data_IF_568873369764
#
_entry.id   IF_568873369764
#
_cell.length_a   1.000
_cell.length_b   1.000
_cell.length_c   1.000
_cell.angle_alpha   90.00
_cell.angle_beta   90.00
_cell.angle_gamma   90.00
#
_symmetry.space_group_name_H-M   'P 1'
#
loop_
_entity.id
_entity.type
_entity.pdbx_description
1 polymer ?
#
# COMPACT_ATOMS: atom_id res chain seq x y z
N UNK A 1 84.33 -13.65 -29.97
CA UNK A 1 83.55 -12.23 -30.00
C UNK A 1 82.33 -12.82 -29.03
N UNK A 2 82.11 -12.03 -28.11
CA UNK A 2 80.96 -12.36 -26.77
C UNK A 2 79.57 -11.67 -28.13
N UNK A 3 79.13 -12.41 -27.78
CA UNK A 3 77.05 -12.38 -28.21
C UNK A 3 76.80 -11.19 -27.32
N UNK A 4 76.34 -10.16 -28.20
CA UNK A 4 75.74 -8.66 -27.89
C UNK A 4 74.46 -9.47 -27.21
N UNK A 5 74.79 -8.85 -25.76
CA UNK A 5 73.06 -8.91 -24.99
C UNK A 5 72.07 -8.42 -26.09
N UNK A 6 71.05 -9.02 -26.06
CA UNK A 6 70.04 -8.44 -26.76
C UNK A 6 69.10 -8.05 -25.84
N UNK A 7 68.99 -6.47 -25.84
CA UNK A 7 68.60 -5.95 -25.20
C UNK A 7 67.24 -5.97 -24.91
N UNK A 8 66.67 -6.38 -23.42
CA UNK A 8 65.20 -7.20 -22.87
C UNK A 8 64.43 -6.31 -23.55
N UNK A 9 63.46 -6.24 -23.95
CA UNK A 9 62.47 -5.91 -24.81
C UNK A 9 61.63 -5.82 -23.17
N UNK A 10 61.16 -4.43 -22.92
CA UNK A 10 60.51 -3.82 -21.72
C UNK A 10 58.84 -4.85 -22.12
N UNK A 11 58.43 -5.60 -21.35
CA UNK A 11 57.37 -6.24 -21.32
C UNK A 11 56.19 -5.52 -20.39
N UNK A 12 55.28 -4.90 -21.32
CA UNK A 12 54.51 -3.78 -21.23
C UNK A 12 53.16 -5.04 -19.82
N UNK A 13 52.71 -5.09 -18.85
CA UNK A 13 52.10 -6.04 -18.06
C UNK A 13 50.02 -5.35 -18.13
N UNK A 14 49.63 -5.48 -19.52
CA UNK A 14 47.98 -5.34 -19.56
C UNK A 14 47.34 -6.10 -17.96
N UNK A 15 47.80 -6.76 -17.08
CA UNK A 15 47.48 -6.70 -15.93
C UNK A 15 47.61 -6.06 -14.95
N UNK A 16 48.76 -5.32 -14.83
CA UNK A 16 48.75 -3.98 -14.07
C UNK A 16 47.93 -3.36 -14.73
N UNK A 17 47.04 -2.98 -14.87
CA UNK A 17 46.22 -1.79 -14.54
C UNK A 17 45.92 -1.05 -13.31
N UNK A 18 46.17 0.33 -13.37
CA UNK A 18 45.57 1.05 -12.16
C UNK A 18 44.37 1.27 -11.81
N UNK A 19 43.40 0.46 -11.08
CA UNK A 19 42.08 0.36 -10.63
C UNK A 19 41.18 1.38 -10.93
N UNK A 20 40.63 1.91 -12.35
CA UNK A 20 39.90 3.05 -12.60
C UNK A 20 38.66 3.23 -11.87
N UNK A 21 38.12 2.40 -11.02
CA UNK A 21 37.05 1.88 -10.42
C UNK A 21 36.80 0.69 -9.37
N UNK A 22 36.41 1.15 -7.98
CA UNK A 22 36.38 0.04 -7.30
C UNK A 22 35.66 -1.09 -8.07
N UNK A 23 35.98 -2.53 -7.47
CA UNK A 23 35.05 -3.47 -7.97
C UNK A 23 33.80 -3.51 -6.97
N UNK A 24 32.64 -3.61 -7.83
CA UNK A 24 31.01 -3.70 -7.62
C UNK A 24 30.98 -4.45 -5.80
N UNK A 25 30.75 -4.25 -4.63
CA UNK A 25 30.38 -5.43 -3.88
C UNK A 25 28.70 -6.10 -4.16
N UNK A 26 28.64 -7.44 -4.53
CA UNK A 26 27.23 -7.50 -5.06
C UNK A 26 26.57 -7.48 -3.99
N UNK A 27 26.74 -7.62 -2.78
CA UNK A 27 26.06 -7.67 -1.67
C UNK A 27 25.84 -6.52 -0.75
N UNK A 28 26.37 -5.61 -1.60
CA UNK A 28 25.87 -4.10 -1.40
C UNK A 28 24.70 -3.76 -0.73
N UNK A 29 23.77 -4.04 -1.42
CA UNK A 29 22.26 -3.73 -1.40
C UNK A 29 22.15 -4.14 -0.44
N UNK A 30 22.68 -5.83 0.50
CA UNK A 30 22.00 -6.43 1.70
C UNK A 30 22.34 -5.42 2.88
N UNK A 31 23.71 -5.15 2.65
CA UNK A 31 24.44 -4.29 3.47
C UNK A 31 23.96 -2.93 4.01
N UNK A 32 23.91 -2.34 3.25
CA UNK A 32 23.45 -1.10 3.17
C UNK A 32 21.92 -0.69 3.59
N UNK A 33 20.74 -2.02 3.02
CA UNK A 33 19.52 -2.22 3.55
C UNK A 33 19.61 -2.07 4.88
N UNK A 34 20.18 -3.01 5.70
CA UNK A 34 20.43 -3.17 6.85
C UNK A 34 21.17 -2.14 7.95
N UNK A 35 22.37 -2.16 7.31
CA UNK A 35 22.54 -0.69 8.10
C UNK A 35 21.71 0.33 8.08
N UNK A 36 20.85 0.89 6.89
CA UNK A 36 20.09 1.69 6.71
C UNK A 36 18.94 1.53 8.12
N UNK A 37 18.29 0.25 7.93
CA UNK A 37 17.07 -0.40 8.88
C UNK A 37 17.65 0.07 10.10
N UNK A 38 19.31 -0.23 10.52
CA UNK A 38 19.56 -0.17 12.25
C UNK A 38 19.67 1.58 12.28
N UNK A 39 19.90 2.55 11.37
CA UNK A 39 20.69 3.54 11.72
C UNK A 39 18.43 4.11 11.91
N UNK A 40 17.67 4.16 11.11
CA UNK A 40 16.76 4.99 10.82
C UNK A 40 15.34 3.98 10.87
N UNK A 41 15.36 2.83 10.69
CA UNK A 41 14.04 2.38 10.51
C UNK A 41 13.47 1.63 11.06
N UNK A 42 14.38 1.13 12.63
CA UNK A 42 14.05 0.68 14.05
C UNK A 42 13.75 1.99 14.58
N UNK A 43 14.05 3.44 14.15
CA UNK A 43 13.72 4.57 14.98
C UNK A 43 11.88 4.96 14.38
N UNK A 44 12.26 4.78 12.84
CA UNK A 44 10.48 4.78 12.54
C UNK A 44 9.53 3.70 12.84
N UNK A 45 10.17 2.70 12.49
CA UNK A 45 8.69 1.46 13.55
C UNK A 45 9.04 1.83 14.73
N UNK A 46 9.45 2.17 15.89
CA UNK A 46 8.88 2.45 17.11
C UNK A 46 8.02 3.97 17.22
N UNK A 47 8.64 4.92 16.29
CA UNK A 47 7.80 6.07 15.94
C UNK A 47 6.29 5.76 15.49
N UNK A 48 5.96 4.77 14.66
CA UNK A 48 4.90 4.58 13.57
C UNK A 48 3.84 3.88 14.63
N UNK A 49 4.37 3.22 16.02
CA UNK A 49 3.71 2.65 16.78
C UNK A 49 2.93 3.50 18.00
N UNK A 50 4.33 4.48 18.38
CA UNK A 50 4.01 5.09 19.38
C UNK A 50 3.26 7.04 18.77
N UNK A 51 2.64 7.24 19.69
CA UNK A 51 1.97 6.77 20.93
C UNK A 51 1.11 5.64 20.87
N UNK A 52 1.21 5.19 22.11
CA UNK A 52 -0.29 4.17 22.36
C UNK A 52 -0.54 4.97 23.47
N UNK A 53 -2.13 5.07 23.08
CA UNK A 53 -3.32 6.00 23.76
C UNK A 53 -4.21 5.07 24.14
N UNK A 54 -4.81 5.35 25.88
CA UNK A 54 -6.04 5.07 26.31
C UNK A 54 -6.95 4.96 25.68
N UNK A 55 -8.56 4.58 25.39
CA UNK A 55 -9.59 4.50 25.10
C UNK A 55 -10.09 5.94 25.40
N UNK A 56 -9.58 7.02 26.84
CA UNK A 56 -9.73 8.18 27.34
C UNK A 56 -8.87 9.12 26.93
N UNK A 57 -7.56 8.69 26.02
CA UNK A 57 -7.04 9.32 25.88
C UNK A 57 -6.05 10.21 27.07
N UNK A 58 -6.18 9.44 28.11
CA UNK A 58 -5.74 10.02 29.49
C UNK A 58 -4.34 9.59 29.64
N UNK A 59 -4.07 8.59 29.18
CA UNK A 59 -2.94 7.37 29.32
C UNK A 59 -1.80 7.02 28.09
N UNK A 60 -0.50 7.53 27.80
CA UNK A 60 0.27 8.13 26.58
C UNK A 60 1.28 6.98 26.72
N UNK A 61 1.61 6.25 26.15
CA UNK A 61 2.66 5.57 26.00
C UNK A 61 3.69 5.26 24.73
N UNK A 62 4.77 6.24 25.05
CA UNK A 62 5.74 6.31 23.83
C UNK A 62 6.97 6.02 24.13
N UNK A 63 7.47 5.13 22.86
CA UNK A 63 8.88 4.59 22.58
C UNK A 63 9.40 5.13 22.22
N UNK A 64 10.69 5.74 22.38
CA UNK A 64 11.66 6.29 21.86
C UNK A 64 12.79 5.11 21.52
N UNK A 65 13.35 5.26 20.40
CA UNK A 65 15.00 4.79 20.13
C UNK A 65 15.71 5.74 18.97
N UNK A 66 16.85 5.58 19.80
CA UNK A 66 18.15 6.49 18.89
C UNK A 66 19.03 5.61 18.42
N UNK A 67 19.59 5.02 17.41
CA UNK A 67 20.55 4.58 16.90
C UNK A 67 21.69 5.12 17.42
N UNK A 68 21.94 6.64 17.54
CA UNK A 68 23.53 6.86 18.16
C UNK A 68 23.44 6.42 19.79
N UNK A 69 22.36 6.37 20.43
CA UNK A 69 22.61 5.98 21.90
C UNK A 69 22.99 4.50 22.06
N UNK A 70 24.17 4.32 22.68
CA UNK A 70 25.24 3.14 23.06
C UNK A 70 24.40 2.78 23.80
N UNK A 71 23.30 3.01 25.00
CA UNK A 71 22.66 2.73 26.01
C UNK A 71 21.89 1.58 25.92
N UNK A 72 20.86 1.83 24.06
CA UNK A 72 20.06 1.73 23.46
C UNK A 72 20.42 0.04 22.56
N UNK A 73 21.67 -0.32 22.88
CA UNK A 73 22.27 -1.27 21.99
C UNK A 73 23.65 -1.99 23.01
N UNK A 74 23.06 -3.28 23.28
CA UNK A 74 23.81 -4.36 23.33
C UNK A 74 24.92 -4.93 22.61
N UNK A 75 25.71 -5.27 23.18
CA UNK A 75 27.20 -6.34 21.91
C UNK A 75 26.21 -7.86 21.98
N UNK A 76 26.24 -8.20 20.86
CA UNK A 76 26.15 -9.78 20.98
C UNK A 76 26.67 -10.10 21.86
N UNK A 77 26.27 -11.63 22.78
CA UNK A 77 26.28 -12.47 23.82
C UNK A 77 27.62 -12.89 23.20
N UNK A 78 27.48 -13.91 22.23
CA UNK A 78 28.56 -14.88 21.80
C UNK A 78 29.48 -14.29 20.52
N UNK A 79 30.30 -14.88 20.30
CA UNK A 79 30.37 -14.61 18.81
C UNK A 79 30.18 -15.67 17.56
N UNK A 80 30.50 -15.58 16.52
CA UNK A 80 30.31 -15.77 15.46
C UNK A 80 30.09 -17.72 15.06
N UNK A 81 31.48 -17.73 15.37
CA UNK A 81 31.92 -19.27 15.65
C UNK A 81 31.35 -19.89 16.91
N UNK A 82 31.31 -19.07 17.83
CA UNK A 82 30.32 -19.83 19.11
C UNK A 82 28.87 -19.88 18.86
N UNK A 83 28.31 -19.22 18.08
CA UNK A 83 27.12 -19.69 17.50
C UNK A 83 26.32 -20.73 16.45
N UNK A 84 27.79 -20.84 15.29
CA UNK A 84 27.55 -22.33 15.10
C UNK A 84 27.84 -23.01 15.28
N UNK A 85 28.76 -23.17 16.53
CA UNK A 85 29.25 -24.67 17.19
C UNK A 85 28.17 -24.88 18.10
N UNK A 86 27.59 -24.08 18.97
CA UNK A 86 26.56 -24.07 19.89
C UNK A 86 24.97 -23.89 19.96
N UNK A 87 24.61 -23.93 18.30
CA UNK A 87 23.28 -23.54 17.72
C UNK A 87 22.65 -22.19 18.35
N UNK A 88 23.33 -21.51 18.64
CA UNK A 88 22.83 -20.07 18.69
C UNK A 88 22.62 -19.15 17.63
N UNK A 89 21.38 -18.10 18.23
CA UNK A 89 21.45 -16.79 17.17
C UNK A 89 22.43 -15.88 17.41
N UNK A 90 23.22 -15.00 15.77
CA UNK A 90 24.08 -13.91 16.64
C UNK A 90 23.15 -12.73 16.48
N UNK A 91 23.19 -12.17 18.14
CA UNK A 91 22.34 -11.07 18.02
C UNK A 91 22.99 -9.95 18.87
N UNK A 92 22.43 -9.17 18.57
CA UNK A 92 22.39 -7.74 18.89
C UNK A 92 21.26 -7.19 19.64
N UNK A 93 21.11 -7.40 21.55
CA UNK A 93 20.20 -6.80 22.51
C UNK A 93 19.55 -5.26 22.24
N UNK A 94 18.63 -4.62 21.64
CA UNK A 94 17.95 -4.03 21.81
C UNK A 94 16.86 -3.18 22.83
N UNK A 95 17.21 -2.32 23.42
CA UNK A 95 16.78 -1.43 24.26
C UNK A 95 15.66 -0.18 23.84
N UNK A 96 14.82 0.20 24.75
CA UNK A 96 14.15 1.62 24.05
C UNK A 96 13.60 2.25 25.40
N UNK A 97 14.00 3.57 24.98
CA UNK A 97 13.17 4.62 26.22
C UNK A 97 11.69 4.40 25.67
N UNK A 98 10.98 3.74 26.83
CA UNK A 98 10.06 4.42 27.24
C UNK A 98 9.04 5.11 28.01
N UNK A 99 8.32 6.29 27.42
CA UNK A 99 7.60 7.23 28.20
C UNK A 99 6.35 7.10 28.46
N UNK A 100 6.17 7.24 29.97
CA UNK A 100 4.62 7.08 30.03
C UNK A 100 3.85 8.04 30.82
N UNK A 101 3.38 8.48 29.93
CA UNK A 101 2.50 9.89 30.65
C UNK A 101 1.13 10.15 30.88
N UNK A 102 0.85 10.37 31.89
CA UNK A 102 -0.36 10.28 32.49
C UNK A 102 -1.10 11.97 32.63
N UNK A 103 -1.82 12.12 31.50
CA UNK A 103 -2.32 13.51 31.40
C UNK A 103 -3.12 14.03 32.59
N UNK A 104 -3.64 13.30 33.38
CA UNK A 104 -4.77 13.30 34.73
C UNK A 104 -3.89 13.85 35.35
N UNK A 105 -2.72 13.01 36.37
CA UNK A 105 -2.39 14.00 37.29
C UNK A 105 -0.90 14.46 36.65
N UNK A 106 -0.61 14.52 35.23
CA UNK A 106 0.85 15.62 34.94
C UNK A 106 1.91 14.09 35.10
N UNK A 107 1.85 13.15 35.59
CA UNK A 107 3.16 12.53 36.00
C UNK A 107 4.27 12.17 34.24
N UNK A 108 5.47 12.50 34.34
CA UNK A 108 5.78 11.73 33.32
C UNK A 108 6.96 10.75 34.13
N UNK A 109 7.02 9.15 33.78
CA UNK A 109 7.78 8.24 33.95
C UNK A 109 8.37 7.83 32.77
N UNK A 110 9.87 7.81 33.07
CA UNK A 110 10.46 7.13 31.65
C UNK A 110 11.63 6.23 32.41
N UNK A 111 11.79 5.06 31.70
CA UNK A 111 12.61 3.88 31.95
C UNK A 111 13.20 3.13 30.52
N UNK A 112 14.53 2.84 30.50
CA UNK A 112 15.02 2.18 29.52
C UNK A 112 14.27 0.01 29.91
N UNK A 113 13.67 -0.14 28.67
CA UNK A 113 12.98 -1.29 28.63
C UNK A 113 13.71 -2.35 27.47
N UNK A 114 14.31 -3.19 27.80
CA UNK A 114 14.62 -4.58 26.99
C UNK A 114 13.24 -5.24 25.71
N UNK A 115 13.76 -4.49 24.92
CA UNK A 115 12.15 -5.20 23.72
C UNK A 115 13.07 -6.59 23.06
N UNK A 116 14.55 -7.22 23.27
CA UNK A 116 14.60 -8.28 22.60
C UNK A 116 15.94 -8.12 21.92
N UNK A 117 16.03 -9.49 21.60
CA UNK A 117 17.58 -9.85 20.94
C UNK A 117 16.86 -9.79 18.94
N UNK A 118 17.81 -9.20 18.72
CA UNK A 118 17.87 -8.84 17.20
C UNK A 118 18.86 -9.15 16.43
N UNK A 119 18.50 -10.25 15.38
CA UNK A 119 19.31 -10.89 14.18
C UNK A 119 20.70 -9.69 13.91
N UNK A 120 21.70 -10.05 14.20
CA UNK A 120 22.86 -9.20 13.44
C UNK A 120 23.34 -10.04 12.35
N UNK A 121 23.17 -9.09 11.01
CA UNK A 121 24.14 -9.11 10.21
C UNK A 121 25.82 -9.73 10.17
N UNK A 122 26.34 -10.83 9.67
CA UNK A 122 27.81 -11.03 9.59
C UNK A 122 28.57 -9.98 8.32
N UNK A 123 29.79 -9.91 8.45
CA UNK A 123 30.60 -9.39 7.28
C UNK A 123 30.53 -9.69 6.39
N UNK A 124 29.73 -11.07 6.13
CA UNK A 124 29.58 -11.57 4.45
C UNK A 124 27.73 -11.14 3.64
N UNK A 125 27.32 -10.87 5.05
CA UNK A 125 25.83 -10.10 4.48
C UNK A 125 24.89 -11.75 5.02
N UNK A 126 24.92 -12.24 5.93
CA UNK A 126 24.39 -13.56 6.41
C UNK A 126 23.44 -13.29 7.60
N UNK A 127 22.72 -14.23 8.08
CA UNK A 127 22.55 -14.29 9.34
C UNK A 127 22.68 -15.58 9.97
N UNK A 128 22.98 -15.78 11.32
CA UNK A 128 23.18 -17.42 12.12
C UNK A 128 22.25 -16.95 12.79
N UNK A 129 21.19 -17.82 12.55
CA UNK A 129 20.08 -18.04 13.12
C UNK A 129 20.05 -19.66 13.72
N UNK A 130 20.19 -20.04 14.95
CA UNK A 130 20.13 -21.37 15.04
C UNK A 130 21.16 -22.04 14.99
N UNK A 131 22.71 -21.68 15.18
CA UNK A 131 23.76 -22.07 13.88
C UNK A 131 23.60 -22.33 12.88
N UNK A 132 22.86 -21.84 12.09
CA UNK A 132 22.37 -21.97 10.68
C UNK A 132 22.73 -20.79 9.85
N UNK A 133 23.48 -20.63 9.03
CA UNK A 133 23.56 -19.33 7.87
C UNK A 133 22.65 -19.27 7.40
N UNK A 134 22.03 -17.93 7.51
CA UNK A 134 20.88 -18.06 6.22
C UNK A 134 20.98 -16.42 5.69
N UNK A 135 20.41 -16.18 4.47
CA UNK A 135 20.62 -14.90 3.61
C UNK A 135 19.62 -14.50 3.50
N UNK A 136 19.03 -13.07 3.18
CA UNK A 136 17.42 -12.86 3.12
C UNK A 136 18.09 -12.19 1.74
N UNK A 137 16.57 -12.83 1.00
CA UNK A 137 17.11 -13.07 -0.46
C UNK A 137 15.94 -11.70 -0.65
N UNK A 138 16.39 -11.01 -1.54
CA UNK A 138 15.79 -9.39 -2.26
C UNK A 138 14.51 -10.02 -3.03
N UNK A 139 13.16 -9.61 -2.78
CA UNK A 139 12.21 -9.74 -3.59
C UNK A 139 11.33 -8.34 -4.53
N UNK A 140 10.94 -8.77 -5.72
CA UNK A 140 10.63 -8.22 -6.76
C UNK A 140 9.20 -7.37 -6.20
N UNK A 141 8.77 -7.00 -5.37
CA UNK A 141 7.28 -6.57 -5.47
C UNK A 141 6.63 -5.50 -6.03
N UNK A 142 5.15 -5.34 -6.45
CA UNK A 142 4.83 -4.31 -6.87
C UNK A 142 5.12 -2.80 -6.68
N UNK A 143 5.17 -1.98 -7.62
CA UNK A 143 5.45 -0.78 -6.80
C UNK A 143 4.54 -0.24 -6.12
N UNK A 144 3.56 0.44 -4.80
CA UNK A 144 2.53 1.12 -4.45
C UNK A 144 1.99 2.22 -5.64
N UNK A 145 0.88 2.60 -5.53
CA UNK A 145 0.35 3.15 -6.45
C UNK A 145 -0.77 2.80 -7.04
N UNK A 146 -1.86 3.66 -8.26
CA UNK A 146 -2.64 2.99 -9.02
C UNK A 146 -1.93 2.30 -10.33
N UNK A 147 -2.66 0.83 -11.02
CA UNK A 147 -2.21 0.60 -12.05
C UNK A 147 -3.28 -0.30 -12.93
N UNK A 148 -3.22 0.43 -14.07
CA UNK A 148 -4.74 -0.14 -15.04
C UNK A 148 -4.28 -0.78 -16.36
N UNK A 149 -4.80 -2.40 -16.12
CA UNK A 149 -3.87 -3.14 -16.93
C UNK A 149 -5.20 -3.86 -17.70
N UNK A 150 -5.13 -4.47 -19.08
CA UNK A 150 -6.15 -5.23 -19.70
C UNK A 150 -6.26 -7.02 -18.44
N UNK A 151 -7.59 -7.01 -18.47
CA UNK A 151 -8.21 -8.28 -17.87
C UNK A 151 -7.79 -9.25 -18.09
N UNK A 152 -6.67 -10.55 -17.45
CA UNK A 152 -6.56 -11.80 -18.10
C UNK A 152 -8.18 -12.63 -18.58
N UNK A 153 -9.30 -12.14 -17.64
CA UNK A 153 -10.06 -13.50 -17.78
C UNK A 153 -10.79 -13.57 -19.32
N UNK A 154 -11.13 -12.70 -20.42
CA UNK A 154 -11.31 -13.16 -21.53
C UNK A 154 -9.65 -13.41 -22.60
N UNK A 155 -9.29 -14.21 -22.61
CA UNK A 155 -8.12 -15.10 -23.97
C UNK A 155 -9.39 -16.11 -24.30
N UNK A 156 -11.18 -15.76 -24.55
CA UNK A 156 -11.54 -16.60 -25.33
C UNK A 156 -11.60 -16.35 -26.65
N UNK A 157 -11.20 -17.18 -27.53
CA UNK A 157 -11.03 -17.26 -28.74
C UNK A 157 -11.56 -16.56 -30.22
N UNK A 158 -12.46 -15.64 -29.50
CA UNK A 158 -13.40 -14.87 -30.47
C UNK A 158 -13.79 -13.65 -30.34
N UNK A 159 -13.00 -12.54 -29.39
CA UNK A 159 -13.74 -11.41 -28.91
C UNK A 159 -12.81 -10.39 -29.25
N UNK A 160 -12.84 -9.54 -30.48
CA UNK A 160 -12.00 -8.91 -30.81
C UNK A 160 -12.34 -7.26 -30.49
N UNK A 161 -13.60 -7.47 -29.68
CA UNK A 161 -14.67 -5.64 -29.42
C UNK A 161 -14.62 -5.37 -28.20
N UNK A 162 -13.94 -6.49 -27.21
CA UNK A 162 -14.02 -6.22 -25.61
C UNK A 162 -12.64 -6.40 -24.83
N UNK A 163 -12.53 -5.38 -24.35
CA UNK A 163 -11.03 -5.33 -23.81
C UNK A 163 -12.13 -5.17 -22.32
N UNK A 164 -11.87 -5.85 -21.73
CA UNK A 164 -11.92 -6.10 -19.78
C UNK A 164 -10.79 -5.49 -19.44
N UNK A 165 -11.23 -4.08 -18.79
CA UNK A 165 -9.85 -3.40 -17.94
C UNK A 165 -9.88 -3.26 -16.54
N UNK A 166 -9.30 -3.71 -16.06
CA UNK A 166 -8.87 -3.31 -14.38
C UNK A 166 -7.90 -2.72 -13.84
N UNK A 167 -8.11 -2.12 -12.99
CA UNK A 167 -7.76 -0.66 -12.25
C UNK A 167 -7.20 -1.37 -10.75
N UNK A 168 -6.08 -1.23 -10.43
CA UNK A 168 -5.67 -1.71 -8.61
C UNK A 168 -5.43 -0.61 -7.83
N UNK A 169 -5.18 -0.45 -6.35
CA UNK A 169 -4.70 0.35 -5.94
C UNK A 169 -3.90 -0.05 -5.39
N UNK A 170 -3.03 -0.33 -5.55
CA UNK A 170 -1.72 -1.23 -4.33
C UNK A 170 -0.89 0.23 -2.99
N UNK A 171 -1.65 -0.34 -1.90
CA UNK A 171 -0.15 0.04 -1.02
C UNK A 171 0.75 -0.01 -0.85
N UNK A 172 1.69 0.27 -0.07
CA UNK A 172 2.91 -0.23 0.66
C UNK A 172 2.15 -1.23 2.15
N UNK A 173 1.42 -1.07 2.83
CA UNK A 173 1.15 -1.17 3.58
C UNK A 173 -0.93 -1.02 3.67
N UNK A 174 -1.40 -2.05 3.86
CA UNK A 174 -3.04 -2.24 3.26
C UNK A 174 -3.07 -3.05 2.75
N UNK A 175 -4.77 -3.14 2.47
CA UNK A 175 -5.79 -3.62 1.28
C UNK A 175 -5.69 -2.83 0.40
N UNK A 176 -5.57 -3.66 -0.69
CA UNK A 176 -5.88 -3.72 -2.14
C UNK A 176 -7.33 -3.36 -2.53
N UNK A 177 -7.64 -2.37 -3.33
CA UNK A 177 -8.59 -2.13 -3.83
C UNK A 177 -8.55 -2.34 -5.71
N UNK A 178 -9.74 -2.88 -6.04
CA UNK A 178 -9.01 -3.46 -7.58
C UNK A 178 -10.52 -3.37 -8.11
N UNK A 179 -10.74 -2.44 -8.82
CA UNK A 179 -12.03 -1.94 -9.92
C UNK A 179 -12.13 -2.96 -11.52
N UNK A 180 -12.71 -2.92 -11.67
CA UNK A 180 -12.62 -3.95 -12.96
C UNK A 180 -14.43 -3.80 -13.62
N UNK A 181 -14.02 -3.27 -15.18
CA UNK A 181 -15.49 -3.09 -15.94
C UNK A 181 -15.28 -5.01 -17.14
N UNK A 182 -16.68 -5.34 -16.67
CA UNK A 182 -17.02 -6.40 -17.43
C UNK A 182 -17.76 -6.48 -18.31
N UNK A 183 -17.40 -6.62 -19.58
CA UNK A 183 -18.62 -6.85 -20.63
C UNK A 183 -18.94 -8.65 -21.14
N UNK A 184 -20.15 -8.87 -21.06
CA UNK A 184 -20.41 -10.28 -20.95
C UNK A 184 -21.34 -10.16 -22.53
N UNK A 185 -20.89 -11.30 -23.46
CA UNK A 185 -22.02 -11.45 -24.46
C UNK A 185 -22.64 -11.60 -24.16
N UNK A 186 -24.11 -10.73 -24.95
CA UNK A 186 -25.88 -10.50 -24.57
C UNK A 186 -26.04 -9.91 -23.01
N UNK A 187 -25.18 -9.22 -22.51
CA UNK A 187 -25.62 -8.71 -21.23
C UNK A 187 -25.03 -7.41 -21.40
N UNK A 188 -25.21 -5.99 -20.21
CA UNK A 188 -25.53 -4.94 -20.17
C UNK A 188 -23.72 -5.26 -19.74
N UNK A 189 -22.89 -4.26 -19.94
CA UNK A 189 -21.47 -3.74 -19.21
C UNK A 189 -21.58 -3.68 -18.09
N UNK A 190 -20.80 -3.89 -16.78
CA UNK A 190 -20.92 -4.19 -15.45
C UNK A 190 -19.64 -3.38 -15.17
N UNK A 191 -19.33 -2.44 -14.43
CA UNK A 191 -18.47 -1.71 -13.21
C UNK A 191 -18.62 -2.32 -11.83
N UNK A 192 -17.22 -2.64 -11.24
CA UNK A 192 -17.58 -3.40 -10.18
C UNK A 192 -16.13 -2.94 -9.48
N UNK A 193 -16.07 -3.38 -8.16
CA UNK A 193 -14.99 -3.28 -7.33
C UNK A 193 -14.96 -4.47 -6.62
N UNK A 194 -13.39 -5.13 -5.80
CA UNK A 194 -13.36 -5.80 -5.12
C UNK A 194 -12.49 -5.45 -3.92
N UNK A 195 -13.06 -5.37 -2.84
CA UNK A 195 -12.42 -4.49 -1.72
C UNK A 195 -11.25 -6.18 -0.91
N UNK A 196 -9.96 -5.66 -0.62
CA UNK A 196 -9.25 -6.88 -0.01
C UNK A 196 -10.16 -8.39 -0.66
N UNK A 197 -9.75 -8.51 -2.01
CA UNK A 197 -9.48 -9.99 -2.89
C UNK A 197 -11.16 -10.59 -2.97
N UNK A 198 -12.20 -9.80 -1.93
CA UNK A 198 -13.56 -10.26 -1.43
C UNK A 198 -14.50 -10.66 -2.97
N UNK A 199 -15.44 -10.62 -2.78
CA UNK A 199 -16.57 -10.90 -3.60
C UNK A 199 -16.42 -9.53 -4.88
N UNK A 200 -16.75 -9.17 -5.78
CA UNK A 200 -17.22 -7.56 -6.70
C UNK A 200 -18.23 -7.39 -6.03
N UNK A 201 -18.14 -6.34 -6.02
CA UNK A 201 -19.41 -5.08 -5.42
C UNK A 201 -19.62 -4.44 -7.02
N UNK A 202 -20.84 -4.21 -6.71
CA UNK A 202 -21.34 -2.39 -7.74
C UNK A 202 -20.24 -1.55 -7.36
N UNK A 203 -20.22 -0.92 -9.02
CA UNK A 203 -19.27 0.36 -8.52
C UNK A 203 -20.53 1.47 -7.50
N UNK A 204 -21.72 1.52 -7.92
CA UNK A 204 -22.79 1.87 -7.28
C UNK A 204 -22.61 2.02 -6.17
N UNK A 205 -22.17 0.65 -5.33
CA UNK A 205 -22.15 0.99 -3.87
C UNK A 205 -20.89 0.88 -3.35
N UNK A 206 -19.95 0.95 -4.21
CA UNK A 206 -18.68 2.03 -3.95
C UNK A 206 -18.56 3.47 -3.66
N UNK A 207 -19.09 3.86 -4.97
CA UNK A 207 -20.02 5.63 -4.59
C UNK A 207 -20.48 5.51 -3.86
N UNK A 208 -20.82 4.94 -2.93
CA UNK A 208 -22.61 5.25 -2.22
C UNK A 208 -21.34 5.44 -0.93
N UNK A 209 -20.68 4.60 -0.33
CA UNK A 209 -20.05 4.36 0.33
C UNK A 209 -18.75 5.15 0.58
N UNK A 210 -18.18 5.66 -0.52
CA UNK A 210 -17.41 7.06 -0.71
C UNK A 210 -18.19 8.66 -0.22
N UNK A 211 -19.35 8.20 0.11
CA UNK A 211 -20.05 9.53 0.77
C UNK A 211 -21.05 10.30 -0.99
N UNK A 212 -20.52 9.58 -2.25
CA UNK A 212 -21.47 10.52 -3.43
C UNK A 212 -22.94 9.98 -3.31
N UNK A 213 -23.83 9.71 -2.60
CA UNK A 213 -25.06 8.91 -2.88
C UNK A 213 -26.12 10.41 -2.82
N UNK A 214 -27.25 10.01 -2.45
CA UNK A 214 -27.87 11.42 -3.58
C UNK A 214 -28.45 11.81 -1.92
N UNK A 215 -28.52 11.87 -0.95
CA UNK A 215 -28.45 12.63 0.79
C UNK A 215 -27.01 13.39 0.61
N UNK A 216 -26.02 13.26 0.33
CA UNK A 216 -24.60 14.01 0.71
C UNK A 216 -24.27 14.55 -1.10
N UNK A 217 -24.50 14.38 -2.31
CA UNK A 217 -24.89 15.17 -3.42
C UNK A 217 -26.03 13.92 -4.17
N UNK A 218 -26.91 15.37 -4.44
CA UNK A 218 -28.17 15.22 -5.21
C UNK A 218 -28.15 15.02 -6.46
N UNK A 219 -28.58 14.04 -7.50
CA UNK A 219 -28.32 14.12 -8.58
C UNK A 219 -27.07 13.37 -9.25
N UNK A 220 -25.62 13.62 -8.43
CA UNK A 220 -24.47 12.85 -8.58
C UNK A 220 -24.66 11.53 -9.52
N UNK A 221 -25.27 10.70 -9.06
CA UNK A 221 -25.72 9.03 -9.49
C UNK A 221 -25.60 9.36 -10.83
N UNK A 222 -27.11 9.95 -11.10
CA UNK A 222 -27.91 9.95 -12.34
C UNK A 222 -26.52 10.74 -13.48
N UNK A 223 -25.94 11.71 -13.18
CA UNK A 223 -25.11 12.47 -14.09
C UNK A 223 -24.17 11.81 -14.36
N UNK A 224 -23.60 10.66 -13.33
CA UNK A 224 -22.58 9.52 -13.22
C UNK A 224 -22.67 9.04 -14.27
N UNK A 225 -23.83 8.30 -14.34
CA UNK A 225 -24.70 7.20 -15.82
C UNK A 225 -24.63 8.11 -16.70
N UNK A 226 -25.73 9.76 -16.73
CA UNK A 226 -25.19 10.19 -18.11
C UNK A 226 -24.23 10.69 -18.62
N UNK A 227 -22.94 10.45 -17.98
CA UNK A 227 -21.59 10.44 -18.51
C UNK A 227 -21.08 9.61 -19.33
N UNK A 228 -21.52 8.18 -18.00
CA UNK A 228 -20.49 6.96 -18.68
C UNK A 228 -22.11 5.82 -18.95
N UNK A 229 -22.80 6.07 -20.65
CA UNK A 229 -24.24 5.58 -20.71
C UNK A 229 -23.62 3.90 -21.01
N UNK A 230 -23.09 3.91 -21.28
CA UNK A 230 -22.85 2.16 -20.77
C UNK A 230 -23.53 1.49 -19.38
N UNK A 231 -23.34 2.33 -18.35
CA UNK A 231 -23.88 2.01 -17.55
C UNK A 231 -25.23 1.81 -17.23
N UNK A 232 -25.54 2.32 -18.03
CA UNK A 232 -27.11 2.91 -17.83
C UNK A 232 -28.01 1.45 -17.53
N UNK A 233 -27.83 0.40 -18.30
CA UNK A 233 -28.34 -0.94 -17.82
C UNK A 233 -28.14 -1.62 -16.89
N UNK A 234 -26.53 -1.36 -16.07
CA UNK A 234 -26.52 -1.71 -14.83
C UNK A 234 -27.57 -0.85 -13.82
N UNK A 235 -27.45 0.38 -14.12
CA UNK A 235 -27.63 1.42 -13.26
C UNK A 235 -29.27 0.80 -12.56
N UNK A 236 -30.33 1.05 -13.95
CA UNK A 236 -31.42 0.24 -14.65
C UNK A 236 -31.62 -1.15 -13.33
N UNK A 237 -30.95 -2.05 -13.46
CA UNK A 237 -31.02 -3.19 -12.80
C UNK A 237 -30.92 -3.01 -11.17
N UNK A 238 -29.75 -2.09 -11.02
CA UNK A 238 -29.70 -1.86 -9.66
C UNK A 238 -31.02 -1.16 -8.62
N UNK A 239 -31.41 0.08 -9.74
CA UNK A 239 -32.50 1.06 -9.83
C UNK A 239 -33.82 -0.31 -8.52
N UNK A 240 -33.94 -1.25 -10.22
CA UNK A 240 -35.09 -1.91 -10.06
C UNK A 240 -34.70 -3.13 -8.48
N UNK A 241 -34.03 -3.15 -8.21
CA UNK A 241 -33.64 -4.47 -7.04
C UNK A 241 -34.15 -3.50 -5.58
N UNK A 242 -33.90 -2.10 -5.74
CA UNK A 242 -34.37 -1.05 -4.41
C UNK A 242 -36.35 -0.45 -4.42
N UNK A 243 -36.82 -0.55 -5.74
CA UNK A 243 -38.11 -0.50 -6.19
C UNK A 243 -38.93 -1.75 -5.34
N UNK A 244 -38.03 -2.94 -5.44
CA UNK A 244 -38.90 -4.13 -5.34
C UNK A 244 -38.89 -4.45 -3.67
N UNK A 245 -38.55 -3.80 -2.95
CA UNK A 245 -38.36 -4.05 -1.33
C UNK A 245 -40.40 -3.21 -1.00
N UNK A 246 -40.84 -4.03 -0.54
CA UNK A 246 -42.35 -3.67 0.03
C UNK A 246 -42.96 -2.63 0.62
N UNK A 247 -42.46 -1.67 0.25
CA UNK A 247 -43.28 0.13 0.80
C UNK A 247 -42.47 1.34 0.26
N UNK A 248 -43.45 1.46 -0.41
CA UNK A 248 -43.80 3.11 -1.12
C UNK A 248 -42.71 4.21 -1.09
N UNK A 249 -41.50 4.26 -2.24
CA UNK A 249 -40.92 5.19 -2.70
C UNK A 249 -39.57 4.27 -2.90
N UNK A 250 -39.14 4.35 -4.33
CA UNK A 250 -37.86 3.81 -4.37
C UNK A 250 -36.85 4.72 -3.36
N UNK A 251 -36.46 4.08 -2.68
CA UNK A 251 -35.26 5.14 -1.68
C UNK A 251 -34.23 4.28 -2.05
N UNK A 252 -33.54 5.47 -2.29
CA UNK A 252 -31.88 5.43 -3.00
C UNK A 252 -31.15 4.99 -1.76
N UNK A 253 -30.32 3.42 -1.56
CA UNK A 253 -29.53 3.21 -0.90
C UNK A 253 -28.48 4.54 -0.32
N UNK A 254 -28.74 4.76 1.28
CA UNK A 254 -27.69 5.51 2.21
C UNK A 254 -26.28 5.14 1.91
N UNK A 255 -25.07 5.95 2.43
CA UNK A 255 -24.18 5.57 2.43
C UNK A 255 -23.77 4.59 3.67
N UNK A 256 -24.94 4.36 4.63
CA UNK A 256 -24.69 3.29 5.70
C UNK A 256 -25.11 2.17 5.04
N UNK A 257 -25.97 2.01 4.38
CA UNK A 257 -26.62 1.20 3.89
C UNK A 257 -25.07 0.25 2.92
N UNK A 258 -25.02 1.25 2.31
CA UNK A 258 -23.84 0.60 1.22
C UNK A 258 -22.59 0.18 1.87
N UNK A 259 -21.95 0.90 2.75
CA UNK A 259 -21.42 0.25 4.31
C UNK A 259 -21.74 -0.90 4.88
N UNK A 260 -22.47 -1.11 4.90
CA UNK A 260 -23.12 -2.33 5.61
C UNK A 260 -23.39 -3.50 4.39
N UNK A 261 -23.48 -3.03 3.34
CA UNK A 261 -23.25 -4.41 2.19
C UNK A 261 -21.91 -4.82 2.42
N UNK A 262 -20.85 -3.70 1.86
CA UNK A 262 -19.26 -3.83 2.01
C UNK A 262 -18.85 -4.77 3.05
N UNK A 263 -19.35 -4.47 4.70
CA UNK A 263 -18.71 -5.30 5.80
C UNK A 263 -19.88 -6.73 5.98
N UNK A 264 -20.78 -6.93 5.05
CA UNK A 264 -21.25 -8.40 5.49
C UNK A 264 -20.75 -9.37 4.49
N UNK A 265 -19.77 -8.58 3.27
CA UNK A 265 -19.01 -9.18 2.02
C UNK A 265 -17.88 -9.63 2.33
N UNK A 266 -17.57 -8.52 3.30
CA UNK A 266 -15.90 -8.68 4.31
C UNK A 266 -16.14 -9.55 4.95
N UNK A 267 -16.81 -9.49 5.91
CA UNK A 267 -17.44 -10.50 7.41
C UNK A 267 -18.37 -11.30 7.38
N UNK A 268 -18.68 -12.49 6.49
CA UNK A 268 -19.83 -12.96 6.69
C UNK A 268 -19.90 -13.63 7.95
N UNK A 269 -20.99 -13.58 8.80
CA UNK A 269 -20.94 -13.96 9.97
C UNK A 269 -21.53 -12.95 11.47
N UNK A 270 -20.55 -11.72 10.90
CA UNK A 270 -20.57 -11.09 12.50
C UNK A 270 -22.15 -10.23 11.86
N UNK A 271 -22.47 -9.55 12.72
CA UNK A 271 -23.97 -8.68 12.88
C UNK A 271 -23.18 -7.32 12.25
N UNK A 272 -24.01 -6.97 11.21
CA UNK A 272 -23.78 -5.96 10.60
C UNK A 272 -24.32 -4.52 11.37
N UNK A 273 -23.27 -3.67 12.12
CA UNK A 273 -23.84 -2.70 12.59
C UNK A 273 -23.29 -1.37 11.65
N UNK A 274 -24.10 -0.24 11.74
CA UNK A 274 -23.72 0.93 10.61
C UNK A 274 -22.39 1.27 11.17
N UNK A 275 -22.06 1.58 12.57
CA UNK A 275 -20.72 2.27 12.96
C UNK A 275 -19.52 1.16 12.78
N UNK A 276 -19.84 -0.28 12.91
CA UNK A 276 -18.50 -1.30 12.46
C UNK A 276 -18.37 -1.15 10.88
N UNK A 277 -19.63 -1.34 10.56
CA UNK A 277 -19.26 -0.68 8.89
C UNK A 277 -18.41 0.33 8.57
N UNK A 278 -18.74 1.14 8.95
CA UNK A 278 -18.28 2.39 8.76
C UNK A 278 -16.63 2.45 9.01
N UNK A 279 -16.19 2.30 10.77
CA UNK A 279 -15.02 2.12 11.01
C UNK A 279 -13.93 0.76 10.42
N UNK A 280 -15.28 -0.25 9.79
CA UNK A 280 -14.07 -1.00 9.25
C UNK A 280 -14.01 -0.40 7.82
N UNK A 281 -14.54 -0.16 7.27
CA UNK A 281 -14.05 0.76 5.89
C UNK A 281 -13.33 2.04 5.56
N UNK A 282 -13.18 2.83 7.18
CA UNK A 282 -12.35 4.10 6.99
C UNK A 282 -11.08 3.26 7.54
N UNK A 283 -10.88 2.48 8.26
CA UNK A 283 -9.79 1.54 9.14
C UNK A 283 -8.96 1.26 7.93
N UNK A 284 -10.04 0.52 7.13
CA UNK A 284 -9.08 0.02 5.82
C UNK A 284 -8.36 0.67 4.66
N UNK A 285 -8.67 2.06 4.62
CA UNK A 285 -8.40 2.46 3.51
C UNK A 285 -7.63 4.17 3.55
N UNK A 286 -8.37 4.81 5.31
CA UNK A 286 -8.16 6.05 5.30
C UNK A 286 -7.72 6.20 6.89
N UNK A 287 -6.94 5.65 7.30
CA UNK A 287 -6.45 5.73 8.80
C UNK A 287 -5.33 5.41 8.37
N UNK A 288 -4.05 6.32 8.83
CA UNK A 288 -2.43 6.14 8.56
C UNK A 288 -1.89 5.16 9.39
N UNK A 289 -2.58 5.00 10.75
CA UNK A 289 -1.93 3.53 10.70
C UNK A 289 -1.75 2.49 10.30
N UNK A 290 -3.18 1.75 9.76
CA UNK A 290 -3.39 0.90 8.77
C UNK A 290 -3.07 1.04 7.59
N UNK A 291 -3.37 2.25 7.09
CA UNK A 291 -3.01 2.08 5.38
C UNK A 291 -1.84 2.92 5.28
N UNK A 292 -0.82 3.05 4.23
CA UNK A 292 0.02 3.69 3.56
C UNK A 292 0.72 3.58 1.98
N UNK A 293 0.78 4.56 1.45
CA UNK A 293 0.76 4.68 0.11
C UNK A 293 2.86 4.57 0.16
N UNK A 294 3.30 5.00 0.91
CA UNK A 294 4.44 5.50 0.96
C UNK A 294 4.42 6.84 0.35
N UNK A 295 6.07 7.53 0.37
CA UNK A 295 5.92 8.60 -0.80
C UNK A 295 6.16 8.44 -2.01
N UNK A 296 6.68 6.87 -2.14
CA UNK A 296 6.33 6.62 -3.89
C UNK A 296 5.57 6.28 -4.43
N UNK A 297 4.23 5.62 -3.34
CA UNK A 297 2.63 5.26 -4.32
C UNK A 297 2.12 6.77 -4.60
N UNK A 298 2.41 7.67 -3.43
CA UNK A 298 1.84 9.19 -3.24
C UNK A 298 2.37 9.49 -4.88
N UNK A 299 3.59 9.51 -4.71
CA UNK A 299 3.93 10.36 -5.89
C UNK A 299 3.31 9.98 -7.22
N UNK A 300 3.41 8.31 -7.49
CA UNK A 300 2.77 8.05 -8.98
C UNK A 300 1.13 7.99 -8.74
N UNK A 301 0.47 8.31 -7.74
CA UNK A 301 -0.87 8.56 -7.53
C UNK A 301 -1.25 9.80 -8.02
N UNK A 302 -0.70 10.73 -7.19
CA UNK A 302 -0.98 12.44 -7.63
C UNK A 302 -0.39 12.33 -8.96
N UNK A 303 0.69 11.95 -9.62
CA UNK A 303 0.93 12.24 -11.33
C UNK A 303 -0.12 11.66 -12.08
N UNK A 304 -0.74 10.55 -11.79
CA UNK A 304 -1.71 9.97 -12.68
C UNK A 304 -3.19 10.48 -12.41
N UNK A 305 -3.56 10.32 -11.05
CA UNK A 305 -5.03 11.08 -11.00
C UNK A 305 -5.29 12.21 -10.69
N UNK A 306 -4.12 13.25 -10.33
CA UNK A 306 -4.61 14.92 -10.25
C UNK A 306 -5.32 15.60 -11.32
N UNK A 307 -5.11 15.31 -12.70
CA UNK A 307 -5.62 15.70 -13.94
C UNK A 307 -7.27 15.13 -13.88
N UNK A 308 -7.15 13.95 -13.09
CA UNK A 308 -8.61 13.54 -13.45
C UNK A 308 -9.61 14.09 -12.20
N UNK A 309 -9.35 14.31 -10.66
CA UNK A 309 -9.74 14.77 -10.06
C UNK A 309 -10.32 16.36 -10.37
N UNK A 310 -9.11 17.10 -11.12
CA UNK A 310 -9.58 18.55 -11.73
C UNK A 310 -11.34 18.52 -12.76
N UNK A 311 -10.84 17.82 -13.76
CA UNK A 311 -11.84 16.83 -15.04
C UNK A 311 -13.17 16.72 -14.26
N UNK A 312 -13.23 15.88 -12.80
CA UNK A 312 -14.02 15.32 -12.22
C UNK A 312 -14.88 16.70 -11.22
N UNK A 313 -14.18 17.87 -10.74
CA UNK A 313 -14.48 18.51 -10.42
C UNK A 313 -15.65 19.53 -11.27
N UNK A 314 -14.55 19.83 -12.39
CA UNK A 314 -15.32 20.41 -13.44
C UNK A 314 -16.99 19.80 -14.06
N UNK A 315 -16.86 18.58 -14.34
CA UNK A 315 -17.74 18.03 -14.78
C UNK A 315 -19.24 17.85 -13.97
N UNK A 316 -18.71 17.84 -12.64
CA UNK A 316 -19.64 17.04 -11.83
C UNK A 316 -20.06 18.81 -11.23
N UNK A 317 -19.28 19.88 -11.04
CA UNK A 317 -19.44 20.60 -10.38
C UNK A 317 -19.03 20.40 -8.47
N UNK A 318 -18.53 19.53 -8.27
CA UNK A 318 -17.74 18.96 -7.04
C UNK A 318 -16.84 19.78 -6.63
N UNK A 319 -16.41 19.64 -5.44
CA UNK A 319 -15.83 20.39 -4.87
C UNK A 319 -15.11 19.04 -3.60
N UNK A 320 -13.72 18.26 -4.62
CA UNK A 320 -13.36 17.39 -3.86
C UNK A 320 -11.87 17.07 -3.27
N UNK A 321 -12.19 16.59 -2.12
CA UNK A 321 -10.54 16.79 -1.48
C UNK A 321 -9.57 16.60 -2.37
N UNK A 322 -8.09 17.39 -1.85
CA UNK A 322 -7.04 17.25 -2.88
C UNK A 322 -6.48 16.62 -1.58
N UNK A 323 -5.46 15.59 -1.77
CA UNK A 323 -4.19 14.92 -1.09
C UNK A 323 -3.47 15.61 -0.80
N UNK A 324 -2.82 15.67 0.43
CA UNK A 324 -1.38 16.84 0.98
C UNK A 324 -0.02 16.11 0.00
N UNK A 325 0.48 16.61 -0.12
CA UNK A 325 1.60 16.17 -0.80
C UNK A 325 2.57 14.99 0.08
N UNK A 326 2.54 15.38 1.40
CA UNK A 326 3.02 14.27 2.14
C UNK A 326 1.84 13.21 3.06
N UNK A 327 0.64 13.42 2.80
CA UNK A 327 -0.43 12.48 3.00
C UNK A 327 -0.29 11.15 2.13
N UNK A 328 0.15 9.98 3.42
CA UNK A 328 0.47 8.41 2.83
C UNK A 328 -0.69 7.39 2.37
N UNK A 329 -2.49 8.32 3.04
CA UNK A 329 -3.22 7.78 3.07
C UNK A 329 -4.44 8.17 1.93
N UNK A 330 -5.16 7.42 1.30
CA UNK A 330 -5.75 7.63 0.23
C UNK A 330 -6.75 8.54 0.95
N UNK A 331 -7.51 9.27 -0.39
CA UNK A 331 -8.93 10.48 0.04
C UNK A 331 -9.67 9.47 -0.97
N UNK A 332 -10.98 9.94 -0.25
CA UNK A 332 -12.23 9.52 -0.85
C UNK A 332 -12.08 9.87 -2.60
N UNK A 333 -11.89 10.86 -2.58
CA UNK A 333 -11.77 11.57 -4.45
C UNK A 333 -10.58 10.73 -5.24
N UNK A 334 -9.65 10.39 -4.23
CA UNK A 334 -9.13 9.56 -5.33
C UNK A 334 -9.46 8.43 -5.62
N UNK A 335 -10.13 7.05 -5.16
CA UNK A 335 -10.86 6.28 -5.30
C UNK A 335 -11.87 6.40 -6.52
N UNK A 336 -12.82 7.64 -6.41
CA UNK A 336 -13.42 8.16 -7.26
C UNK A 336 -12.90 8.29 -8.61
N UNK A 337 -11.75 8.98 -8.61
CA UNK A 337 -10.88 9.55 -9.57
C UNK A 337 -10.61 7.73 -10.70
N UNK A 338 -9.73 7.19 -9.83
CA UNK A 338 -9.84 5.74 -9.82
C UNK A 338 -10.66 5.32 -10.78
N UNK A 339 -11.64 4.69 -10.47
CA UNK A 339 -13.16 4.93 -10.91
C UNK A 339 -13.31 5.05 -12.18
N UNK A 340 -13.13 6.05 -12.39
CA UNK A 340 -13.92 7.43 -13.52
C UNK A 340 -12.82 7.05 -14.53
N UNK A 341 -11.06 7.18 -14.22
CA UNK A 341 -10.05 6.70 -15.37
C UNK A 341 -10.35 5.23 -15.76
N UNK A 342 -10.59 4.09 -15.14
CA UNK A 342 -11.02 2.94 -15.47
C UNK A 342 -12.17 3.29 -16.73
N UNK A 343 -13.30 4.11 -16.30
CA UNK A 343 -14.38 3.98 -17.05
C UNK A 343 -13.96 4.50 -18.65
N UNK A 344 -13.27 5.63 -18.66
CA UNK A 344 -12.91 6.32 -19.91
C UNK A 344 -11.60 4.97 -20.68
N UNK A 345 -10.85 4.41 -19.86
CA UNK A 345 -10.11 3.67 -20.61
C UNK A 345 -11.28 2.36 -20.72
N UNK A 346 -12.12 1.97 -20.23
CA UNK A 346 -13.49 1.01 -20.75
C UNK A 346 -13.83 1.78 -21.91
N UNK A 347 -14.18 2.90 -22.18
CA UNK A 347 -14.87 3.16 -23.65
C UNK A 347 -14.02 3.43 -24.59
N UNK A 348 -12.65 3.68 -24.32
CA UNK A 348 -11.49 3.92 -25.39
C UNK A 348 -11.35 5.47 -25.78
N UNK A 349 -11.61 6.32 -24.58
CA UNK A 349 -11.25 7.82 -24.63
C UNK A 349 -10.10 7.75 -25.34
N UNK A 350 -9.81 9.20 -26.00
CA UNK A 350 -8.47 9.64 -26.46
C UNK A 350 -7.54 9.71 -25.27
N UNK A 351 -6.56 9.84 -24.67
CA UNK A 351 -5.96 10.44 -23.89
C UNK A 351 -5.87 9.49 -22.31
N UNK A 352 -6.40 8.00 -22.18
CA UNK A 352 -5.86 7.57 -20.97
C UNK A 352 -5.26 6.55 -21.50
N UNK A 353 -4.84 6.03 -20.86
CA UNK A 353 -3.84 5.03 -21.58
C UNK A 353 -3.25 3.54 -20.39
N UNK A 354 -3.53 2.51 -20.70
CA UNK A 354 -3.24 1.55 -19.93
C UNK A 354 -1.66 1.48 -19.40
N UNK A 355 -1.31 1.08 -18.20
CA UNK A 355 0.45 0.58 -17.97
C UNK A 355 0.58 -0.60 -18.85
N UNK A 356 1.96 -0.75 -18.71
CA UNK A 356 2.54 -1.42 -18.96
C UNK A 356 3.31 -2.31 -17.68
#
# INVERSE_FOLDING_TARGET
MPLSSRAARERYSFGNLEEVLPLPDLIDVQKKSFERFLAIGLAETFADISPITDFTGNLELEFEFDSSDEDLKGPPKFSEKECKEKDHTYSDQIFVRARFLNRNTGEIKEQTVFMGDFPKMTDKGTFIINGTERVIVSQLVRSPGVIFQPGERYRLRNMQKHQLVTGTIHPYRGEWIEFDVEHKPGKDVTAGARIARKRRLSVFTILRALGYDEANHPGFLERFVQHFDFLEGQWETERDKWTRSEEDSPIDPTQEEALIEIYKRARPGEPPTAEAAANYFNNAYFDDRRYSLSKVGRYKLNKKLSAEIEKLEDLFGLKLERPAVDSQVLTRSEVLAAISYLLHLADAEPGYRLDD
#
